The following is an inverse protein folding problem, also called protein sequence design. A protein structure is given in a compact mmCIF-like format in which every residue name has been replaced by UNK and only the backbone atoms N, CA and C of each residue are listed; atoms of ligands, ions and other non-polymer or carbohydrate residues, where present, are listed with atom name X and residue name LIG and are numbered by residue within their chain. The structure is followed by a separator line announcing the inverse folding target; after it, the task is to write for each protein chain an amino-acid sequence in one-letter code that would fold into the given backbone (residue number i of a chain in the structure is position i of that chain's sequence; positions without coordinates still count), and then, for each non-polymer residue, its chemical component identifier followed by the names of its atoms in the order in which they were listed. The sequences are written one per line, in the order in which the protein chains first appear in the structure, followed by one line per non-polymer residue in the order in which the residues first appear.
data_IF_774758668994
#
_entry.id   IF_774758668994
#
_cell.length_a   1.000
_cell.length_b   1.000
_cell.length_c   1.000
_cell.angle_alpha   90.00
_cell.angle_beta   90.00
_cell.angle_gamma   90.00
#
_symmetry.space_group_name_H-M   'P 1'
#
loop_
_entity.id
_entity.type
_entity.pdbx_description
1 polymer ?
#
# COMPACT_ATOMS: atom_id res chain seq x y z
N UNK A 1 -17.85 -20.00 -32.91
CA UNK A 1 -17.07 -19.20 -31.92
C UNK A 1 -17.14 -20.41 -30.88
N UNK A 2 -16.14 -21.03 -30.80
CA UNK A 2 -16.30 -21.61 -29.69
C UNK A 2 -15.49 -21.65 -28.40
N UNK A 3 -16.70 -21.97 -27.61
CA UNK A 3 -15.76 -21.35 -25.87
C UNK A 3 -14.60 -22.41 -25.63
N UNK A 4 -13.76 -21.75 -25.46
CA UNK A 4 -12.52 -22.62 -24.69
C UNK A 4 -12.72 -22.58 -23.31
N UNK A 5 -13.24 -23.87 -22.85
CA UNK A 5 -13.49 -24.54 -21.69
C UNK A 5 -12.49 -25.12 -22.04
N UNK A 6 -11.29 -24.61 -21.46
CA UNK A 6 -9.97 -25.39 -20.97
C UNK A 6 -9.61 -24.85 -19.39
N UNK A 7 -10.54 -25.37 -18.48
CA UNK A 7 -9.29 -25.62 -17.14
C UNK A 7 -9.07 -26.61 -17.15
N UNK A 8 -7.34 -26.65 -17.30
CA UNK A 8 -6.70 -27.58 -16.90
C UNK A 8 -6.86 -27.93 -15.10
N UNK A 9 -7.29 -29.21 -14.95
CA UNK A 9 -6.97 -29.40 -13.48
C UNK A 9 -5.54 -29.74 -13.28
N UNK A 10 -4.69 -28.69 -12.62
CA UNK A 10 -3.71 -28.51 -12.26
C UNK A 10 -3.11 -29.48 -11.38
N UNK A 11 -2.07 -30.08 -11.88
CA UNK A 11 -1.74 -31.55 -11.61
C UNK A 11 0.28 -30.84 -10.80
N UNK A 12 -0.13 -29.98 -10.20
CA UNK A 12 1.32 -29.42 -9.60
C UNK A 12 1.26 -30.07 -8.04
N UNK A 13 2.57 -30.32 -7.86
CA UNK A 13 2.98 -31.13 -6.74
C UNK A 13 2.95 -29.51 -5.36
N UNK A 14 3.44 -28.46 -5.90
CA UNK A 14 3.43 -27.23 -5.03
C UNK A 14 2.86 -26.45 -5.03
N UNK A 15 2.89 -25.07 -3.98
CA UNK A 15 2.26 -24.16 -4.14
C UNK A 15 3.05 -23.09 -5.16
N UNK A 16 4.42 -23.35 -4.90
CA UNK A 16 5.14 -22.55 -6.21
C UNK A 16 4.78 -22.65 -7.52
N UNK A 17 4.50 -24.04 -7.81
CA UNK A 17 4.70 -24.99 -9.31
C UNK A 17 2.73 -23.95 -9.66
N UNK A 18 1.71 -23.77 -8.60
CA UNK A 18 0.41 -23.97 -9.11
C UNK A 18 0.76 -22.02 -9.56
N UNK A 19 1.30 -20.90 -8.73
CA UNK A 19 1.26 -20.07 -8.35
C UNK A 19 2.56 -19.96 -9.91
N UNK A 20 3.51 -20.46 -10.11
CA UNK A 20 4.66 -20.09 -11.50
C UNK A 20 3.31 -20.42 -12.94
N UNK A 21 2.69 -21.86 -12.61
CA UNK A 21 1.71 -22.02 -13.86
C UNK A 21 0.76 -20.69 -14.20
N UNK A 22 -0.09 -20.47 -12.91
CA UNK A 22 -1.53 -19.20 -12.68
C UNK A 22 -0.22 -18.30 -13.58
N UNK A 23 0.82 -17.39 -13.16
CA UNK A 23 1.40 -16.10 -14.04
C UNK A 23 1.66 -16.44 -14.82
N UNK A 24 2.57 -17.87 -15.75
CA UNK A 24 2.70 -18.42 -17.19
C UNK A 24 1.06 -18.20 -17.86
N UNK A 25 -0.12 -18.86 -17.39
CA UNK A 25 -1.26 -18.94 -17.86
C UNK A 25 -1.65 -17.25 -18.22
N UNK A 26 -1.58 -16.56 -16.90
CA UNK A 26 -1.91 -14.74 -17.71
C UNK A 26 -0.89 -14.15 -18.67
N UNK A 27 0.28 -14.34 -18.32
CA UNK A 27 1.17 -13.57 -18.88
C UNK A 27 0.92 -14.45 -20.47
N UNK A 28 0.91 -15.22 -21.24
CA UNK A 28 0.72 -16.14 -22.06
C UNK A 28 -0.72 -15.43 -22.99
N UNK A 29 -2.07 -15.22 -22.04
CA UNK A 29 -2.83 -14.48 -22.33
C UNK A 29 -3.11 -13.67 -22.90
N UNK A 30 -2.57 -11.92 -22.07
CA UNK A 30 -1.87 -11.28 -22.15
C UNK A 30 -1.15 -11.16 -23.57
N UNK A 31 0.00 -11.27 -23.62
CA UNK A 31 0.82 -11.47 -24.69
C UNK A 31 -0.08 -11.70 -26.26
N UNK A 32 -1.00 -12.53 -26.32
CA UNK A 32 -2.13 -13.34 -27.57
C UNK A 32 -3.16 -11.98 -27.42
N UNK A 33 -3.55 -11.70 -26.46
CA UNK A 33 -5.00 -10.28 -26.45
C UNK A 33 -3.93 -8.84 -26.38
N UNK A 34 -3.11 -8.74 -25.49
CA UNK A 34 -2.89 -7.05 -25.43
C UNK A 34 -1.29 -7.04 -25.58
N UNK A 35 -0.87 -7.12 -26.31
CA UNK A 35 1.05 -7.33 -26.55
C UNK A 35 1.15 -5.74 -26.33
N UNK A 36 2.57 -6.08 -25.45
CA UNK A 36 3.33 -4.78 -24.50
C UNK A 36 3.45 -3.84 -26.14
N UNK A 37 2.77 -2.82 -25.78
CA UNK A 37 3.41 -1.36 -27.03
C UNK A 37 3.59 -0.45 -26.60
N UNK A 38 5.35 -0.22 -27.03
CA UNK A 38 5.64 1.15 -26.53
C UNK A 38 5.00 2.71 -27.62
N UNK A 39 4.41 3.30 -26.40
CA UNK A 39 3.74 4.81 -26.99
C UNK A 39 4.43 5.92 -26.52
N UNK A 40 4.81 7.05 -27.30
CA UNK A 40 5.21 8.43 -26.89
C UNK A 40 3.53 9.10 -25.85
N UNK A 41 3.75 9.34 -25.22
CA UNK A 41 2.67 9.91 -24.47
C UNK A 41 3.31 11.28 -24.67
N UNK A 42 2.32 12.48 -25.03
CA UNK A 42 2.38 14.04 -25.13
C UNK A 42 2.64 14.28 -23.31
N UNK A 43 2.97 14.63 -22.45
CA UNK A 43 3.09 15.07 -21.19
C UNK A 43 2.16 16.30 -21.04
N UNK A 44 0.84 16.37 -21.98
CA UNK A 44 -0.34 17.02 -21.76
C UNK A 44 -1.06 16.85 -20.20
N UNK A 45 -0.88 17.48 -19.08
CA UNK A 45 -1.72 17.06 -17.94
C UNK A 45 -3.19 17.07 -18.69
N UNK A 46 -3.92 16.16 -18.13
CA UNK A 46 -5.63 16.39 -18.29
C UNK A 46 -6.12 18.01 -17.46
N UNK A 47 -6.39 18.36 -18.51
CA UNK A 47 -7.51 19.68 -17.83
C UNK A 47 -8.78 19.44 -18.42
N UNK A 48 -10.00 19.05 -17.37
CA UNK A 48 -10.65 18.97 -17.93
C UNK A 48 -11.46 20.16 -17.94
N UNK A 49 -11.28 20.98 -17.52
CA UNK A 49 -12.31 22.07 -17.37
C UNK A 49 -11.59 22.94 -19.33
N UNK A 50 -10.78 22.73 -19.54
CA UNK A 50 -10.65 22.95 -20.57
C UNK A 50 -10.91 22.41 -21.91
N UNK A 51 -11.84 21.28 -22.04
CA UNK A 51 -12.68 20.86 -22.87
C UNK A 51 -13.45 21.46 -23.15
N UNK A 52 -14.49 21.86 -22.62
CA UNK A 52 -16.24 22.74 -23.04
C UNK A 52 -16.21 23.18 -23.91
N UNK A 53 -17.06 23.36 -24.59
CA UNK A 53 -17.24 24.16 -26.26
C UNK A 53 -17.16 24.94 -25.99
N UNK A 54 -17.28 26.36 -24.97
CA UNK A 54 -17.06 27.46 -24.86
C UNK A 54 -15.82 27.58 -24.69
N UNK A 55 -14.78 26.80 -23.75
CA UNK A 55 -13.09 27.14 -23.73
C UNK A 55 -12.61 26.82 -25.36
N UNK A 56 -13.17 25.90 -26.39
CA UNK A 56 -12.88 25.56 -27.51
C UNK A 56 -13.11 26.94 -28.22
N UNK A 57 -14.02 27.62 -28.29
CA UNK A 57 -14.57 28.38 -28.65
C UNK A 57 -13.71 29.97 -28.41
N UNK A 58 -13.51 30.29 -27.49
CA UNK A 58 -13.18 31.20 -26.59
C UNK A 58 -11.02 30.85 -27.08
N UNK A 59 -10.14 29.81 -27.28
CA UNK A 59 -9.06 29.21 -27.87
C UNK A 59 -9.25 29.53 -29.24
N UNK A 60 -10.24 29.36 -29.74
CA UNK A 60 -10.20 29.52 -31.43
C UNK A 60 -10.16 31.15 -32.07
N UNK A 61 -11.15 31.46 -31.01
CA UNK A 61 -11.02 33.65 -31.45
C UNK A 61 -9.63 33.89 -30.66
N UNK A 62 -8.68 33.32 -29.82
CA UNK A 62 -7.66 34.01 -29.33
C UNK A 62 -6.60 33.75 -30.91
N UNK A 63 -6.56 32.52 -30.77
CA UNK A 63 -5.50 31.84 -32.19
C UNK A 63 -6.19 32.87 -33.35
N UNK A 64 -7.36 33.04 -33.63
CA UNK A 64 -7.36 34.13 -34.79
C UNK A 64 -7.30 35.08 -34.71
N UNK A 65 -7.48 36.11 -33.69
CA UNK A 65 -7.15 36.95 -33.27
C UNK A 65 -5.42 37.57 -33.22
N UNK A 66 -4.30 36.38 -32.68
CA UNK A 66 -3.21 35.94 -32.26
C UNK A 66 -2.50 35.77 -34.56
N UNK A 67 -3.25 35.23 -35.04
CA UNK A 67 -2.79 35.27 -36.15
C UNK A 67 -2.90 36.58 -37.20
N UNK A 68 -3.81 36.64 -37.02
CA UNK A 68 -4.02 38.69 -37.53
C UNK A 68 -3.22 39.58 -37.50
N UNK A 69 -3.03 39.62 -35.77
CA UNK A 69 -2.09 40.69 -35.52
C UNK A 69 -0.38 40.01 -35.63
N UNK A 70 -0.09 39.05 -36.04
CA UNK A 70 1.27 38.05 -36.52
C UNK A 70 1.47 38.45 -37.98
N UNK A 71 0.59 38.28 -38.57
CA UNK A 71 0.28 39.01 -40.37
C UNK A 71 0.36 40.35 -40.85
N UNK A 72 -0.50 41.28 -39.79
CA UNK A 72 -0.78 42.60 -40.37
C UNK A 72 0.21 43.50 -39.12
N UNK A 73 0.84 43.16 -38.18
CA UNK A 73 1.82 43.49 -37.33
C UNK A 73 0.67 45.31 -36.62
N UNK A 74 -0.51 46.01 -37.29
CA UNK A 74 -1.35 46.54 -36.89
C UNK A 74 -1.37 47.06 -35.19
N UNK A 75 -1.46 47.99 -34.51
CA UNK A 75 -1.59 48.35 -33.35
C UNK A 75 -2.92 47.92 -32.76
N UNK A 76 -4.28 48.00 -33.54
CA UNK A 76 -5.65 47.81 -33.96
C UNK A 76 -5.85 46.27 -33.42
N UNK A 77 -5.09 45.31 -34.16
CA UNK A 77 -4.96 44.25 -34.03
C UNK A 77 -4.11 43.53 -33.00
N UNK A 78 -2.87 44.03 -33.03
CA UNK A 78 -2.56 43.73 -31.01
C UNK A 78 -3.44 43.95 -30.20
N UNK A 79 -4.43 45.08 -29.95
CA UNK A 79 -5.50 45.40 -28.94
C UNK A 79 -6.60 44.28 -29.13
N UNK A 80 -6.93 43.63 -30.24
CA UNK A 80 -7.99 42.90 -30.29
C UNK A 80 -7.31 41.24 -29.54
N UNK A 81 -6.07 40.99 -30.03
CA UNK A 81 -5.72 40.01 -29.74
C UNK A 81 -5.84 40.22 -27.87
N UNK A 82 -5.21 41.35 -27.30
CA UNK A 82 -4.73 41.36 -25.70
C UNK A 82 -6.56 41.41 -25.45
N UNK A 83 -7.71 41.93 -26.42
CA UNK A 83 -9.15 41.56 -25.90
C UNK A 83 -9.13 40.21 -25.82
N UNK A 84 -9.25 39.56 -26.36
CA UNK A 84 -9.56 38.28 -26.72
C UNK A 84 -8.82 37.31 -26.24
N UNK A 85 -7.18 37.64 -25.71
CA UNK A 85 -6.47 37.29 -24.38
C UNK A 85 -6.81 37.09 -23.43
N UNK A 86 -7.31 38.39 -22.54
CA UNK A 86 -8.06 38.84 -21.73
C UNK A 86 -9.68 37.82 -21.22
N UNK A 87 -10.13 37.64 -22.38
CA UNK A 87 -11.46 36.95 -22.75
C UNK A 87 -11.38 35.37 -22.49
N UNK A 88 -9.98 34.44 -22.87
CA UNK A 88 -9.67 33.13 -22.89
C UNK A 88 -9.43 33.22 -21.55
N UNK A 89 -8.72 34.25 -20.84
CA UNK A 89 -7.87 33.79 -19.29
C UNK A 89 -9.45 34.24 -18.12
N UNK A 90 -10.25 34.70 -18.27
CA UNK A 90 -11.12 35.18 -17.69
C UNK A 90 -12.25 33.62 -17.58
N UNK A 91 -12.84 32.80 -18.72
CA UNK A 91 -13.12 31.83 -19.11
C UNK A 91 -12.32 30.97 -18.22
N UNK A 92 -11.19 30.96 -18.37
CA UNK A 92 -10.32 29.76 -18.24
C UNK A 92 -10.19 29.81 -16.59
N UNK A 93 -10.25 30.53 -15.78
CA UNK A 93 -10.07 31.35 -14.74
C UNK A 93 -12.01 30.41 -13.88
N UNK A 94 -12.66 31.20 -14.63
CA UNK A 94 -14.27 30.43 -14.54
C UNK A 94 -14.74 29.57 -14.31
N UNK A 95 -14.42 28.76 -15.28
CA UNK A 95 -14.22 27.07 -15.95
C UNK A 95 -13.54 26.21 -15.02
N UNK A 96 -12.24 26.73 -14.43
CA UNK A 96 -11.33 26.14 -13.43
C UNK A 96 -12.43 26.22 -12.08
N UNK A 97 -12.76 27.53 -11.55
CA UNK A 97 -13.80 27.59 -10.68
C UNK A 97 -14.57 26.94 -10.08
N UNK A 98 -15.57 26.68 -11.40
CA UNK A 98 -16.74 26.31 -11.57
C UNK A 98 -16.65 24.41 -11.48
N UNK A 99 -15.75 23.96 -12.13
CA UNK A 99 -14.99 22.73 -12.56
C UNK A 99 -15.13 22.21 -10.47
N UNK A 100 -14.17 22.89 -9.47
CA UNK A 100 -13.72 22.77 -8.62
C UNK A 100 -14.79 22.78 -7.55
N UNK A 101 -15.67 24.10 -7.48
CA UNK A 101 -16.68 24.24 -7.22
C UNK A 101 -17.91 23.31 -7.56
N UNK A 102 -18.47 22.75 -8.13
CA UNK A 102 -19.49 21.46 -8.49
C UNK A 102 -18.59 20.37 -8.05
N UNK A 103 -17.16 19.74 -8.22
CA UNK A 103 -16.93 18.75 -7.21
C UNK A 103 -17.29 18.89 -5.27
N UNK A 104 -16.79 20.13 -5.08
CA UNK A 104 -17.21 20.66 -3.80
C UNK A 104 -18.75 20.10 -3.03
N UNK A 105 -19.49 21.06 -3.93
CA UNK A 105 -20.99 21.12 -3.65
C UNK A 105 -21.60 19.33 -3.77
N UNK A 106 -21.55 18.21 -4.94
CA UNK A 106 -21.74 17.26 -4.67
C UNK A 106 -21.05 16.52 -3.98
N UNK A 107 -20.24 16.87 -2.82
CA UNK A 107 -19.52 15.51 -1.96
C UNK A 107 -19.27 16.55 -0.57
N UNK A 108 -20.38 17.26 -0.08
CA UNK A 108 -20.36 17.95 1.04
C UNK A 108 -20.10 17.26 1.84
N UNK A 109 -20.77 16.08 1.87
CA UNK A 109 -20.81 14.83 3.31
C UNK A 109 -19.72 13.96 2.56
N UNK A 110 -18.79 13.61 2.33
CA UNK A 110 -17.35 13.43 1.88
C UNK A 110 -16.38 13.73 2.15
N UNK A 111 -15.95 13.97 3.46
CA UNK A 111 -14.70 14.63 3.40
C UNK A 111 -13.18 14.12 3.03
N UNK A 112 -13.37 12.71 2.41
CA UNK A 112 -12.14 12.04 1.56
C UNK A 112 -12.15 12.82 0.65
N UNK A 113 -13.01 12.81 -0.29
CA UNK A 113 -12.92 13.87 -1.47
C UNK A 113 -12.86 15.60 -1.28
N UNK A 114 -13.34 15.88 -0.27
CA UNK A 114 -12.99 17.24 -0.23
C UNK A 114 -11.56 17.60 0.20
N UNK A 115 -10.82 17.07 1.41
CA UNK A 115 -9.39 16.62 1.67
C UNK A 115 -8.34 16.67 0.26
N UNK A 116 -8.81 15.26 -0.49
CA UNK A 116 -8.15 15.65 -2.30
C UNK A 116 -8.32 16.43 -2.43
N UNK A 117 -9.57 16.91 -3.10
CA UNK A 117 -9.40 18.27 -3.62
C UNK A 117 -8.70 19.30 -3.14
N UNK A 118 -8.65 19.76 -1.87
CA UNK A 118 -7.81 20.65 -1.08
C UNK A 118 -5.97 20.78 -1.41
N UNK A 119 -6.12 19.15 -1.32
CA UNK A 119 -4.38 18.83 -1.56
C UNK A 119 -4.55 18.96 -3.34
N UNK A 120 -5.09 18.05 -4.11
CA UNK A 120 -4.74 18.77 -5.34
C UNK A 120 -4.83 20.44 -6.23
N UNK A 121 -5.66 21.54 -4.99
CA UNK A 121 -5.67 22.23 -5.47
C UNK A 121 -4.44 23.46 -4.85
N UNK A 122 -3.96 22.96 -3.90
CA UNK A 122 -2.71 23.60 -2.47
C UNK A 122 -1.21 23.03 -3.21
N UNK A 123 -1.12 21.80 -3.13
CA UNK A 123 -0.14 20.91 -3.29
C UNK A 123 0.33 20.72 -4.95
N UNK A 124 1.56 21.43 -5.11
CA UNK A 124 2.31 20.59 -6.41
C UNK A 124 2.13 19.23 -6.83
N UNK A 125 2.20 18.89 -7.65
CA UNK A 125 2.62 17.45 -7.99
C UNK A 125 3.91 16.88 -7.40
N UNK A 126 3.90 15.51 -6.93
CA UNK A 126 5.15 14.89 -6.28
C UNK A 126 5.73 14.94 -7.54
N UNK A 127 7.07 16.13 -7.62
CA UNK A 127 8.00 15.52 -8.51
C UNK A 127 9.55 14.59 -7.74
N UNK A 128 9.59 13.26 -8.33
CA UNK A 128 10.79 12.64 -7.89
C UNK A 128 12.26 13.46 -7.99
N UNK A 129 12.83 13.70 -7.05
CA UNK A 129 13.99 14.39 -7.59
C UNK A 129 15.10 14.26 -8.72
N UNK A 130 15.58 14.10 -10.03
CA UNK A 130 16.00 13.70 -10.61
C UNK A 130 17.45 12.93 -10.35
N UNK A 131 17.69 13.00 -9.32
CA UNK A 131 19.19 12.91 -8.10
C UNK A 131 19.26 11.83 -7.80
N UNK A 132 17.40 11.27 -7.85
CA UNK A 132 17.25 10.42 -7.39
C UNK A 132 16.42 8.99 -8.03
N UNK A 133 16.85 9.46 -9.21
CA UNK A 133 16.42 8.48 -10.33
C UNK A 133 17.96 7.63 -11.06
N UNK A 134 18.64 6.58 -9.95
CA UNK A 134 19.13 5.94 -10.47
C UNK A 134 19.37 4.90 -9.70
N UNK A 135 20.10 3.64 -10.54
CA UNK A 135 19.81 2.18 -9.47
C UNK A 135 20.98 2.61 -8.39
N UNK A 136 22.11 3.53 -8.76
CA UNK A 136 23.07 3.77 -7.62
C UNK A 136 22.46 4.40 -6.37
N UNK A 137 21.20 4.93 -6.63
CA UNK A 137 20.54 5.62 -4.98
C UNK A 137 19.93 4.65 -4.66
N UNK A 138 19.30 3.92 -5.72
CA UNK A 138 18.23 2.60 -5.03
C UNK A 138 19.57 1.65 -4.10
N UNK A 139 20.50 1.59 -4.49
CA UNK A 139 21.44 0.60 -3.75
C UNK A 139 21.83 1.72 -2.33
N UNK A 140 22.24 2.95 -1.91
CA UNK A 140 22.72 4.21 -1.19
C UNK A 140 21.20 3.46 -0.33
N UNK A 141 20.06 3.47 -0.78
CA UNK A 141 18.49 3.58 -0.62
C UNK A 141 18.58 1.89 0.79
N UNK A 142 18.88 1.03 0.02
CA UNK A 142 18.73 -0.36 0.27
C UNK A 142 19.66 -0.30 1.03
N UNK A 143 21.22 -0.24 1.18
CA UNK A 143 22.51 -0.43 2.31
C UNK A 143 21.76 0.45 3.84
N UNK A 144 21.49 1.63 3.62
CA UNK A 144 20.98 2.61 4.25
C UNK A 144 19.59 2.05 5.36
N UNK A 145 18.78 1.36 4.79
CA UNK A 145 17.99 1.21 5.55
C UNK A 145 18.03 -0.08 6.22
N UNK A 146 19.05 -1.10 6.00
CA UNK A 146 19.63 -2.68 6.00
C UNK A 146 20.35 -1.99 7.44
N UNK A 147 21.37 -1.02 7.15
CA UNK A 147 22.58 -0.57 8.55
C UNK A 147 21.50 -0.09 9.42
N UNK A 148 20.63 1.07 9.16
CA UNK A 148 20.09 1.37 10.34
C UNK A 148 19.32 0.27 11.22
N UNK A 149 18.68 -0.67 10.72
CA UNK A 149 17.92 -1.67 11.37
C UNK A 149 18.62 -2.47 12.39
N UNK A 150 20.43 -2.90 11.13
CA UNK A 150 20.85 -3.69 12.25
C UNK A 150 21.97 -2.92 13.14
N UNK A 151 22.17 -1.59 13.04
CA UNK A 151 22.17 -0.52 14.33
C UNK A 151 21.55 -1.16 15.78
N UNK A 152 19.96 -0.67 15.35
CA UNK A 152 19.46 -0.52 16.08
C UNK A 152 19.33 -1.96 16.78
N UNK A 153 19.11 -2.71 16.25
CA UNK A 153 19.28 -4.24 16.76
C UNK A 153 20.90 -5.08 17.67
N UNK A 154 21.35 -4.13 17.38
CA UNK A 154 22.50 -4.36 17.92
C UNK A 154 22.65 -3.87 19.23
N UNK A 155 22.28 -2.77 19.03
CA UNK A 155 21.95 -1.88 20.64
C UNK A 155 21.48 -2.39 22.09
N UNK A 156 19.89 -2.86 20.75
CA UNK A 156 19.05 -3.60 21.88
C UNK A 156 20.05 -5.14 22.55
N UNK A 157 21.01 -5.69 21.94
CA UNK A 157 21.57 -6.80 22.48
C UNK A 157 22.74 -6.51 23.37
N UNK A 158 23.42 -5.58 22.75
CA UNK A 158 24.41 -5.15 24.11
C UNK A 158 23.55 -4.86 25.14
N UNK A 159 22.87 -4.00 25.23
CA UNK A 159 21.86 -3.66 26.42
C UNK A 159 21.39 -4.72 27.64
N UNK A 160 21.34 -5.87 26.63
CA UNK A 160 20.62 -7.11 27.12
C UNK A 160 21.32 -7.79 27.88
N UNK A 161 22.52 -8.09 27.49
CA UNK A 161 23.90 -8.72 28.22
C UNK A 161 24.14 -8.08 29.35
N UNK A 162 23.55 -6.80 29.61
CA UNK A 162 24.27 -6.05 30.70
C UNK A 162 22.83 -5.93 32.04
N UNK A 163 21.76 -6.31 31.79
CA UNK A 163 20.38 -7.14 32.27
C UNK A 163 20.34 -8.19 32.72
N UNK A 164 20.66 -8.95 33.94
CA UNK A 164 20.23 -10.35 34.25
C UNK A 164 18.48 -10.54 33.65
N UNK A 165 19.01 -11.71 33.53
CA UNK A 165 17.47 -12.65 33.08
C UNK A 165 16.37 -11.99 33.44
N UNK A 166 15.89 -10.93 32.47
CA UNK A 166 14.13 -10.89 33.23
C UNK A 166 13.29 -12.18 32.87
N UNK A 167 12.64 -12.53 34.17
CA UNK A 167 11.90 -13.23 34.28
C UNK A 167 11.29 -13.86 33.27
N UNK A 168 11.52 -14.84 32.85
CA UNK A 168 10.51 -15.36 31.72
C UNK A 168 9.02 -15.50 31.83
N UNK A 169 8.44 -14.39 31.45
CA UNK A 169 6.65 -13.90 31.67
C UNK A 169 6.06 -15.48 30.72
N UNK A 170 5.47 -16.13 32.05
CA UNK A 170 4.58 -17.16 31.96
C UNK A 170 3.28 -16.73 31.00
N UNK A 171 3.24 -17.38 29.94
CA UNK A 171 1.80 -17.05 29.42
C UNK A 171 0.58 -17.77 30.04
N UNK A 172 -0.27 -16.54 30.20
CA UNK A 172 -1.35 -17.22 31.72
C UNK A 172 -2.69 -17.88 31.17
N UNK A 173 -2.03 -18.54 30.00
CA UNK A 173 -3.27 -19.27 29.02
C UNK A 173 -3.53 -20.69 29.50
N UNK A 174 -5.00 -21.24 29.08
CA UNK A 174 -5.30 -22.59 28.63
C UNK A 174 -4.62 -23.41 27.60
N UNK A 175 -3.44 -24.55 27.45
CA UNK A 175 -2.81 -25.10 26.87
C UNK A 175 -4.23 -26.00 25.60
N UNK A 176 -5.69 -25.88 26.32
CA UNK A 176 -6.43 -26.21 25.48
C UNK A 176 -6.91 -25.47 24.01
N UNK A 177 -6.29 -24.22 24.14
CA UNK A 177 -7.33 -23.46 22.86
C UNK A 177 -6.10 -23.18 21.59
N UNK A 178 -6.02 -23.89 20.85
CA UNK A 178 -5.22 -24.14 19.74
C UNK A 178 -5.80 -24.08 18.61
N UNK A 179 -4.68 -22.96 17.40
CA UNK A 179 -5.59 -23.43 16.30
C UNK A 179 -4.13 -23.74 15.00
N UNK A 180 -4.89 -25.39 14.53
CA UNK A 180 -4.18 -25.87 13.94
C UNK A 180 -4.08 -26.04 12.44
N UNK A 181 -5.10 -25.63 11.98
CA UNK A 181 -5.15 -25.64 10.10
C UNK A 181 -6.14 -24.34 10.19
N UNK A 182 -5.72 -23.33 9.08
CA UNK A 182 -6.59 -22.67 8.62
C UNK A 182 -7.75 -23.23 7.66
N UNK A 183 -8.91 -23.12 7.77
CA UNK A 183 -9.86 -23.25 6.97
C UNK A 183 -9.97 -23.00 5.84
N UNK A 184 -10.11 -24.19 4.80
CA UNK A 184 -10.43 -23.96 3.22
C UNK A 184 -10.87 -22.76 2.86
N UNK A 185 -10.61 -21.87 1.95
CA UNK A 185 -11.72 -20.69 0.96
C UNK A 185 -12.68 -21.19 0.15
N UNK A 186 -13.80 -20.94 -0.26
CA UNK A 186 -14.75 -21.11 -1.68
C UNK A 186 -13.80 -19.68 -2.58
N UNK A 187 -14.22 -19.96 -3.64
CA UNK A 187 -13.97 -18.89 -4.65
C UNK A 187 -15.22 -17.69 -4.44
N UNK A 188 -15.69 -17.83 -3.99
CA UNK A 188 -16.81 -16.48 -3.32
C UNK A 188 -16.21 -15.99 -2.49
N UNK A 189 -15.58 -16.37 -1.26
CA UNK A 189 -14.94 -15.95 -0.48
C UNK A 189 -13.89 -14.94 -1.25
N UNK A 190 -13.05 -15.43 -2.32
CA UNK A 190 -11.61 -14.94 -2.65
C UNK A 190 -12.62 -13.42 -3.50
N UNK A 191 -13.25 -14.08 -4.27
CA UNK A 191 -14.16 -12.69 -4.43
C UNK A 191 -14.44 -11.48 -3.91
N UNK A 192 -15.30 -11.98 -3.11
CA UNK A 192 -15.39 -10.85 -2.03
C UNK A 192 -14.62 -9.76 -1.23
N UNK A 193 -12.87 -11.00 -1.18
CA UNK A 193 -11.88 -10.23 -0.40
C UNK A 193 -11.32 -9.11 -1.38
N UNK A 194 -10.92 -9.75 -2.99
CA UNK A 194 -10.35 -9.01 -3.29
C UNK A 194 -11.51 -7.89 -4.23
N UNK A 195 -12.67 -7.45 -4.03
CA UNK A 195 -13.65 -6.67 -3.99
C UNK A 195 -13.40 -5.46 -2.89
N UNK A 196 -13.30 -6.34 -2.01
CA UNK A 196 -12.69 -5.28 -0.31
C UNK A 196 -11.52 -4.63 -0.54
N UNK A 197 -9.94 -5.31 -0.71
CA UNK A 197 -9.11 -5.04 -1.01
C UNK A 197 -8.78 -3.84 -1.43
N UNK A 198 -7.98 -2.61 -1.56
CA UNK A 198 -8.06 -1.88 -2.06
C UNK A 198 -6.76 -1.78 -3.43
N UNK A 199 -6.99 -1.36 -4.41
CA UNK A 199 -5.82 -1.58 -5.80
C UNK A 199 -4.41 -0.80 -5.12
N UNK A 200 -4.05 -1.76 -5.47
CA UNK A 200 -2.04 -1.91 -4.87
C UNK A 200 -1.48 -2.41 -6.12
N UNK A 201 -1.17 -1.74 -7.44
CA UNK A 201 -0.06 -2.96 -8.13
C UNK A 201 1.15 -2.43 -7.60
N UNK A 202 1.57 -3.92 -7.79
CA UNK A 202 3.47 -3.99 -7.76
C UNK A 202 4.06 -4.04 -8.99
N UNK A 203 5.22 -3.97 -9.14
CA UNK A 203 6.11 -4.29 -10.60
C UNK A 203 6.12 -5.62 -10.54
N UNK A 204 5.93 -5.81 -9.45
CA UNK A 204 6.04 -7.51 -8.95
C UNK A 204 4.45 -8.42 -10.06
N UNK A 205 3.89 -7.94 -10.07
CA UNK A 205 2.49 -8.39 -10.64
C UNK A 205 2.43 -8.36 -11.87
N UNK A 206 1.95 -9.91 -12.40
CA UNK A 206 1.60 -9.96 -13.51
C UNK A 206 0.44 -8.83 -14.68
N UNK A 207 -0.53 -8.62 -13.54
CA UNK A 207 -1.18 -7.75 -13.66
C UNK A 207 -1.52 -6.32 -13.06
N UNK A 208 -1.95 -5.81 -13.29
CA UNK A 208 -2.32 -4.19 -12.74
C UNK A 208 -3.56 -4.36 -12.03
N UNK A 209 -3.69 -4.27 -10.57
CA UNK A 209 -4.11 -4.87 -9.46
C UNK A 209 -5.79 -4.00 -10.33
N UNK A 210 -6.04 -2.71 -10.20
CA UNK A 210 -7.48 -2.62 -11.31
C UNK A 210 -7.82 -3.58 -12.38
N UNK A 211 -7.13 -3.95 -13.13
CA UNK A 211 -7.31 -4.78 -14.28
C UNK A 211 -7.93 -6.33 -13.58
N UNK A 212 -6.93 -7.09 -12.75
CA UNK A 212 -7.08 -7.95 -11.51
C UNK A 212 -8.32 -8.17 -11.08
N UNK A 213 -8.89 -7.04 -10.29
CA UNK A 213 -10.44 -6.27 -10.23
C UNK A 213 -11.27 -6.99 -10.91
N UNK A 214 -10.91 -6.80 -11.91
CA UNK A 214 -11.98 -6.45 -13.22
C UNK A 214 -12.23 -7.93 -13.43
N UNK A 215 -11.07 -8.67 -13.72
CA UNK A 215 -11.26 -10.08 -14.29
C UNK A 215 -11.29 -11.37 -13.16
N UNK A 216 -11.70 -10.71 -12.04
CA UNK A 216 -11.26 -11.44 -10.89
C UNK A 216 -12.22 -12.92 -11.07
N UNK A 217 -13.87 -13.03 -11.23
CA UNK A 217 -14.52 -14.11 -11.66
C UNK A 217 -13.87 -15.29 -12.61
N UNK A 218 -13.26 -14.91 -13.67
CA UNK A 218 -12.28 -15.58 -14.80
C UNK A 218 -11.31 -16.55 -13.99
N UNK A 219 -10.38 -15.77 -12.87
CA UNK A 219 -9.31 -16.46 -12.45
C UNK A 219 -9.33 -16.94 -11.35
N UNK A 220 -10.73 -16.63 -10.32
CA UNK A 220 -10.85 -16.63 -8.83
C UNK A 220 -10.50 -18.69 -8.58
N UNK A 221 -10.89 -19.25 -9.33
CA UNK A 221 -10.60 -20.97 -8.93
C UNK A 221 -9.12 -21.18 -8.91
N UNK A 222 -8.19 -20.67 -9.88
CA UNK A 222 -6.74 -20.56 -9.74
C UNK A 222 -6.62 -20.06 -8.31
N UNK A 223 -7.14 -18.73 -8.04
CA UNK A 223 -6.81 -18.64 -6.58
C UNK A 223 -6.90 -19.12 -5.91
N UNK A 224 -8.25 -19.75 -5.66
CA UNK A 224 -8.74 -20.82 -4.78
C UNK A 224 -8.02 -21.75 -4.64
N UNK A 225 -7.57 -22.53 -5.88
CA UNK A 225 -6.39 -23.95 -5.29
C UNK A 225 -5.46 -23.10 -5.09
N UNK A 226 -4.37 -21.96 -5.26
CA UNK A 226 -3.28 -21.37 -4.78
C UNK A 226 -3.38 -20.86 -3.34
N UNK A 227 -4.31 -20.41 -2.80
CA UNK A 227 -4.60 -20.46 -1.88
C UNK A 227 -4.88 -21.23 -0.41
N UNK A 228 -5.90 -22.43 -1.24
CA UNK A 228 -5.79 -23.72 -0.21
C UNK A 228 -4.71 -24.56 0.16
N UNK A 229 -3.82 -24.77 -1.27
CA UNK A 229 -2.66 -25.14 -1.30
C UNK A 229 -1.55 -24.76 -0.50
N UNK A 230 -1.93 -23.17 -0.34
CA UNK A 230 -0.69 -22.71 0.92
C UNK A 230 -1.57 -23.02 1.94
N UNK A 231 -2.40 -22.75 2.54
CA UNK A 231 -2.79 -23.56 3.56
C UNK A 231 -2.71 -24.74 4.61
N UNK A 232 -3.23 -25.64 3.39
CA UNK A 232 -2.89 -27.27 3.57
C UNK A 232 -0.94 -27.18 3.57
N UNK A 233 -0.37 -27.00 2.65
CA UNK A 233 1.21 -27.24 2.75
C UNK A 233 1.54 -26.87 3.90
N UNK A 234 1.16 -25.49 4.41
CA UNK A 234 1.84 -24.65 5.32
C UNK A 234 2.51 -23.75 5.07
N UNK A 235 2.89 -23.31 3.80
CA UNK A 235 3.68 -22.78 2.83
C UNK A 235 3.22 -21.71 1.84
N UNK A 236 4.28 -19.91 2.10
CA UNK A 236 3.98 -19.20 1.54
C UNK A 236 4.84 -19.06 0.00
N UNK A 237 4.47 -19.06 -1.01
CA UNK A 237 4.72 -18.99 -2.01
C UNK A 237 6.18 -18.22 -3.05
N UNK A 238 7.55 -18.93 -2.84
CA UNK A 238 8.70 -17.99 -2.75
C UNK A 238 8.61 -16.64 -3.53
N UNK A 239 8.00 -16.63 -4.50
CA UNK A 239 7.94 -15.06 -6.11
C UNK A 239 7.12 -14.42 -4.80
N UNK A 240 6.58 -14.80 -3.93
CA UNK A 240 5.49 -13.88 -2.74
C UNK A 240 6.31 -13.50 -1.47
N UNK A 241 7.65 -14.02 -1.59
CA UNK A 241 8.19 -12.91 -0.11
C UNK A 241 9.41 -12.14 -0.48
N UNK A 242 9.30 -11.74 -1.93
CA UNK A 242 9.61 -10.67 -2.37
C UNK A 242 9.17 -9.65 -2.05
N UNK A 243 9.51 -8.31 -1.52
CA UNK A 243 8.99 -6.72 -1.47
C UNK A 243 9.94 -5.99 -2.23
N UNK A 244 8.66 -5.05 -3.51
CA UNK A 244 9.54 -3.96 -3.98
C UNK A 244 9.50 -2.76 -2.65
N UNK A 245 10.40 -2.05 -1.91
CA UNK A 245 9.95 -1.14 -1.45
C UNK A 245 10.42 0.96 -2.12
N UNK A 246 9.47 0.90 -1.96
CA UNK A 246 9.94 2.41 -2.35
C UNK A 246 9.97 3.71 -0.93
N UNK A 247 10.96 4.33 -0.81
CA UNK A 247 11.34 5.43 -0.55
C UNK A 247 10.37 6.10 -0.12
N UNK A 248 9.83 6.69 1.01
CA UNK A 248 8.49 8.00 0.90
C UNK A 248 9.01 8.51 1.81
N UNK A 249 9.19 10.04 1.17
CA UNK A 249 9.61 10.86 2.53
C UNK A 249 8.42 11.13 3.18
N UNK A 250 9.34 11.08 4.67
CA UNK A 250 7.86 11.46 5.77
C UNK A 250 6.98 12.67 6.14
N UNK A 251 7.70 13.76 5.29
CA UNK A 251 7.43 15.05 5.20
C UNK A 251 8.06 16.01 3.77
N UNK A 252 7.56 16.77 3.00
CA UNK A 252 7.63 17.35 1.93
C UNK A 252 8.13 18.30 2.21
N UNK A 253 8.55 19.12 3.32
CA UNK A 253 9.38 20.17 3.77
C UNK A 253 10.67 19.49 4.44
N UNK A 254 11.11 18.46 4.46
CA UNK A 254 12.23 17.65 5.05
C UNK A 254 13.18 17.74 3.72
N UNK A 255 14.47 17.59 3.93
CA UNK A 255 15.14 17.68 2.65
C UNK A 255 15.46 15.96 1.69
N UNK A 256 14.97 16.05 0.76
CA UNK A 256 15.21 14.94 0.16
C UNK A 256 16.35 14.12 -0.16
N UNK A 257 17.62 15.21 0.21
CA UNK A 257 19.05 14.38 0.05
C UNK A 257 19.18 13.16 1.13
N UNK A 258 18.81 14.01 2.14
CA UNK A 258 18.57 12.99 3.82
C UNK A 258 17.89 11.91 3.88
N UNK A 259 18.76 10.57 3.11
CA UNK A 259 17.90 9.43 3.25
C UNK A 259 17.34 9.17 4.61
N UNK A 260 17.91 9.32 5.76
CA UNK A 260 16.83 9.51 6.94
C UNK A 260 15.41 10.20 6.90
N UNK A 261 15.18 11.14 6.18
CA UNK A 261 14.06 11.53 5.94
C UNK A 261 12.95 10.90 5.31
N UNK A 262 13.31 9.84 5.08
CA UNK A 262 12.81 8.69 4.26
C UNK A 262 11.63 7.09 5.33
N UNK A 263 10.83 6.95 4.67
CA UNK A 263 10.19 5.57 5.15
C UNK A 263 10.05 4.36 4.06
N UNK A 264 10.67 3.40 4.58
CA UNK A 264 10.92 2.23 3.19
C UNK A 264 9.10 1.60 3.50
N UNK A 265 8.19 2.04 1.95
CA UNK A 265 6.82 1.45 2.36
C UNK A 265 7.54 -0.04 1.73
N UNK A 266 6.82 -1.48 1.99
CA UNK A 266 6.99 -2.20 1.01
C UNK A 266 5.72 -2.42 0.19
N UNK A 267 5.92 -2.34 -0.72
CA UNK A 267 4.98 -2.94 -1.82
C UNK A 267 4.87 -4.68 -2.03
N UNK A 268 4.15 -5.11 -1.87
CA UNK A 268 3.64 -6.39 -2.10
C UNK A 268 3.24 -6.91 -3.05
N UNK A 269 3.40 -8.18 -4.25
CA UNK A 269 2.59 -8.16 -4.86
C UNK A 269 0.97 -8.43 -4.49
N UNK A 270 -0.24 -8.34 -5.63
CA UNK A 270 -1.23 -8.22 -4.97
C UNK A 270 -2.07 -9.50 -4.60
N UNK A 271 -1.37 -10.47 -5.58
CA UNK A 271 -1.24 -11.96 -4.98
C UNK A 271 -1.08 -12.09 -3.44
N UNK A 272 -0.03 -11.92 -2.74
CA UNK A 272 0.66 -12.10 -1.55
C UNK A 272 -0.59 -11.00 -0.68
N UNK A 273 -1.06 -9.89 -1.07
CA UNK A 273 -2.03 -9.19 -0.50
C UNK A 273 -3.27 -9.83 -0.02
N UNK A 274 -3.56 -10.41 -0.78
CA UNK A 274 -4.89 -11.60 -0.90
C UNK A 274 -4.57 -12.74 -0.03
N UNK A 275 -3.52 -13.46 -0.39
CA UNK A 275 -3.26 -14.62 0.69
C UNK A 275 -3.46 -14.08 2.23
N UNK A 276 -2.46 -12.72 2.48
CA UNK A 276 -2.32 -12.10 3.52
C UNK A 276 -3.74 -11.27 3.97
N UNK A 277 -4.69 -11.42 3.85
CA UNK A 277 -5.98 -10.76 3.72
C UNK A 277 -7.01 -11.80 3.80
N UNK A 278 -6.84 -12.73 3.79
CA UNK A 278 -7.47 -14.29 4.02
C UNK A 278 -6.92 -15.18 5.32
N UNK A 279 -5.74 -15.27 5.72
CA UNK A 279 -5.09 -15.31 6.91
C UNK A 279 -5.64 -14.06 8.03
N UNK A 280 -5.20 -12.81 7.56
CA UNK A 280 -5.77 -12.10 9.01
C UNK A 280 -7.35 -12.26 8.83
N UNK A 281 -8.37 -12.35 7.90
CA UNK A 281 -9.68 -12.42 8.43
C UNK A 281 -9.65 -13.84 9.56
N UNK A 282 -9.25 -15.03 9.08
CA UNK A 282 -9.12 -16.24 10.08
C UNK A 282 -9.07 -15.87 11.28
N UNK A 283 -7.12 -15.97 11.59
CA UNK A 283 -6.48 -15.36 12.68
C UNK A 283 -7.14 -14.26 13.42
N UNK A 284 -8.00 -12.97 12.94
CA UNK A 284 -8.42 -11.84 13.77
C UNK A 284 -9.70 -12.69 14.48
N UNK A 285 -10.59 -13.49 13.44
CA UNK A 285 -11.90 -14.06 14.31
C UNK A 285 -11.48 -14.94 15.26
N UNK A 286 -10.52 -15.91 15.19
CA UNK A 286 -9.52 -16.57 16.30
C UNK A 286 -9.32 -16.01 17.59
N UNK A 287 -8.54 -14.77 17.37
CA UNK A 287 -8.34 -13.97 18.44
C UNK A 287 -9.07 -13.16 18.87
N UNK A 288 -10.13 -12.48 18.70
CA UNK A 288 -11.47 -12.42 18.92
C UNK A 288 -11.93 -13.28 20.02
N UNK A 289 -12.55 -14.27 19.52
CA UNK A 289 -13.69 -15.40 19.80
C UNK A 289 -12.78 -15.93 21.31
N UNK A 290 -11.48 -16.33 21.15
CA UNK A 290 -10.83 -16.90 22.27
C UNK A 290 -10.29 -15.59 23.00
N UNK A 291 -10.47 -14.30 22.87
CA UNK A 291 -10.25 -13.20 23.85
C UNK A 291 -8.67 -12.88 23.87
N UNK A 292 -7.90 -12.77 23.15
CA UNK A 292 -6.28 -12.82 22.71
C UNK A 292 -5.85 -11.80 23.20
N UNK A 293 -6.82 -10.74 22.88
CA UNK A 293 -6.58 -9.08 22.40
C UNK A 293 -6.16 -8.72 23.72
N UNK A 294 -5.09 -7.93 24.05
CA UNK A 294 -5.16 -7.04 25.30
C UNK A 294 -6.50 -6.21 25.09
N UNK A 295 -7.40 -5.89 26.22
CA UNK A 295 -8.20 -4.79 26.84
C UNK A 295 -8.08 -3.08 26.68
N UNK A 296 -7.10 -2.96 26.10
CA UNK A 296 -6.56 -1.63 26.42
C UNK A 296 -6.06 -1.47 25.33
N UNK A 297 -5.36 -2.40 24.06
CA UNK A 297 -4.99 -2.40 22.60
C UNK A 297 -6.01 -1.84 21.88
N UNK A 298 -6.07 -0.20 21.47
CA UNK A 298 -6.81 0.26 20.58
C UNK A 298 -6.18 0.41 19.13
N UNK A 299 -4.76 0.05 18.50
CA UNK A 299 -4.07 -0.34 17.41
C UNK A 299 -4.59 -1.30 16.78
N UNK A 300 -5.02 -1.09 15.56
CA UNK A 300 -4.81 -2.43 14.72
C UNK A 300 -5.99 -3.47 14.85
N UNK A 301 -7.27 -2.69 15.79
CA UNK A 301 -8.27 -2.99 16.48
C UNK A 301 -9.54 -3.00 15.39
N UNK A 302 -10.64 -3.64 15.25
CA UNK A 302 -12.05 -3.80 14.42
C UNK A 302 -12.61 -2.49 16.12
N UNK A 303 -13.33 -1.84 15.45
CA UNK A 303 -14.19 -1.04 16.74
C UNK A 303 -13.42 0.07 17.36
N UNK A 304 -12.01 0.17 17.52
CA UNK A 304 -11.05 1.04 17.86
C UNK A 304 -10.46 2.04 17.09
N UNK A 305 -10.16 3.17 18.00
CA UNK A 305 -9.53 3.92 16.94
C UNK A 305 -8.53 4.54 18.16
N UNK A 306 -7.90 5.84 17.37
CA UNK A 306 -7.52 7.10 18.51
C UNK A 306 -8.14 7.50 19.23
N UNK A 307 -9.25 7.84 18.90
CA UNK A 307 -10.14 8.63 19.62
C UNK A 307 -10.96 7.75 21.17
N UNK A 308 -10.85 6.53 20.58
CA UNK A 308 -11.43 5.63 21.71
C UNK A 308 -10.02 5.62 22.85
N UNK A 309 -9.00 5.45 22.60
CA UNK A 309 -7.55 5.39 23.00
C UNK A 309 -7.57 6.55 24.22
N UNK A 310 -7.90 7.85 23.52
CA UNK A 310 -7.48 9.35 23.88
C UNK A 310 -8.59 9.30 25.29
N UNK A 311 -9.54 9.28 24.70
CA UNK A 311 -10.99 8.97 25.67
C UNK A 311 -10.53 8.89 27.27
N UNK A 312 -9.88 7.22 27.34
CA UNK A 312 -10.00 6.00 28.28
C UNK A 312 -8.37 7.05 29.01
N UNK A 313 -7.51 7.40 28.84
CA UNK A 313 -6.25 8.02 28.82
C UNK A 313 -7.01 9.82 29.79
N UNK A 314 -7.45 10.59 28.74
CA UNK A 314 -8.39 11.76 29.71
C UNK A 314 -9.20 11.51 30.86
N UNK A 315 -10.40 10.42 30.50
CA UNK A 315 -10.95 10.11 31.77
C UNK A 315 -10.57 9.20 32.98
N UNK A 316 -9.20 8.65 33.07
CA UNK A 316 -8.53 8.27 34.16
C UNK A 316 -7.52 9.62 35.15
N UNK A 317 -6.86 10.57 33.68
CA UNK A 317 -6.56 11.68 34.39
C UNK A 317 -7.47 12.31 35.57
N UNK A 318 -8.45 12.82 34.37
CA UNK A 318 -9.94 13.61 35.30
C UNK A 318 -10.53 12.77 36.37
N UNK A 319 -10.39 11.46 36.37
CA UNK A 319 -10.75 11.03 38.01
C UNK A 319 -9.71 10.85 38.82
N UNK A 320 -8.47 10.68 38.82
CA UNK A 320 -7.54 10.74 39.24
C UNK A 320 -7.38 12.42 40.09
N UNK A 321 -7.69 13.77 39.25
CA UNK A 321 -7.62 14.65 39.43
C UNK A 321 -8.76 14.73 40.95
N UNK A 322 -9.94 14.41 40.49
CA UNK A 322 -11.37 14.64 40.88
C UNK A 322 -11.36 14.22 42.46
N UNK A 323 -10.01 12.92 42.57
CA UNK A 323 -10.06 12.33 43.58
C UNK A 323 -8.76 12.43 44.75
N UNK A 324 -8.32 13.80 44.33
CA UNK A 324 -7.00 14.66 44.66
C UNK A 324 -5.88 13.73 44.49
N UNK A 325 -5.96 13.05 43.45
CA UNK A 325 -4.11 12.15 43.15
C UNK A 325 -3.28 12.86 42.03
N UNK A 326 -2.26 12.72 42.12
CA UNK A 326 -1.52 13.13 41.20
C UNK A 326 -1.21 12.16 39.97
N UNK A 327 -1.84 12.56 38.46
CA UNK A 327 -1.39 11.79 37.70
C UNK A 327 0.07 11.78 36.51
N UNK A 328 1.05 10.76 36.35
CA UNK A 328 2.13 11.08 35.57
C UNK A 328 1.75 9.95 33.94
N UNK A 329 1.86 10.51 33.09
CA UNK A 329 1.73 9.99 31.70
C UNK A 329 2.90 9.59 31.71
N UNK A 330 3.86 8.48 31.12
CA UNK A 330 4.94 8.26 30.51
C UNK A 330 4.68 7.84 29.10
N UNK A 331 4.85 8.20 28.04
CA UNK A 331 4.59 7.87 26.35
C UNK A 331 6.05 7.48 25.87
N UNK A 332 6.22 5.90 25.56
CA UNK A 332 6.71 5.00 25.27
C UNK A 332 6.61 5.08 23.21
N UNK A 333 7.54 5.48 22.63
CA UNK A 333 7.89 5.08 21.38
C UNK A 333 8.99 3.78 20.52
N UNK A 334 8.72 3.17 19.83
CA UNK A 334 9.59 2.20 19.71
C UNK A 334 10.04 2.78 18.34
N UNK A 335 11.54 2.68 18.53
CA UNK A 335 12.52 3.11 16.94
C UNK A 335 12.49 1.99 15.88
N UNK A 336 11.55 1.89 14.46
CA UNK A 336 11.47 0.67 13.51
C UNK A 336 10.49 -0.70 14.24
N UNK A 337 9.75 -0.12 14.75
CA UNK A 337 9.08 -1.15 15.70
C UNK A 337 8.51 -2.65 14.55
N UNK A 338 8.17 -2.60 13.39
CA UNK A 338 8.26 -3.42 12.48
C UNK A 338 9.25 -4.57 12.30
N UNK A 339 10.26 -3.46 12.03
CA UNK A 339 11.68 -3.70 11.16
C UNK A 339 12.60 -4.53 12.86
N UNK A 340 12.41 -3.84 13.54
CA UNK A 340 13.37 -4.93 14.92
C UNK A 340 12.20 -6.32 15.57
N UNK A 341 11.61 -6.83 15.46
CA UNK A 341 10.84 -7.55 15.31
C UNK A 341 12.01 -8.91 15.30
N UNK A 342 12.05 -9.77 16.14
CA UNK A 342 12.96 -11.09 16.09
C UNK A 342 11.96 -11.90 16.18
N UNK A 343 12.52 -12.49 15.06
CA UNK A 343 11.53 -13.59 14.47
C UNK A 343 11.35 -15.27 15.13
N UNK A 344 12.05 -15.31 16.19
CA UNK A 344 12.96 -16.29 17.17
C UNK A 344 11.73 -15.86 18.19
N UNK A 345 11.74 -14.72 18.71
CA UNK A 345 10.56 -14.42 19.88
C UNK A 345 9.13 -14.07 18.99
N UNK A 346 8.58 -13.79 18.04
CA UNK A 346 7.46 -13.98 17.31
C UNK A 346 7.05 -15.10 17.45
N UNK A 347 7.66 -15.84 16.41
CA UNK A 347 6.98 -17.36 16.55
C UNK A 347 6.82 -17.99 17.78
N UNK A 348 7.76 -17.91 18.50
CA UNK A 348 7.63 -18.44 20.46
C UNK A 348 6.37 -18.04 20.83
N UNK A 349 6.23 -16.68 20.55
CA UNK A 349 4.67 -15.97 21.60
C UNK A 349 3.94 -16.40 20.62
N UNK A 350 3.67 -16.86 19.48
CA UNK A 350 2.53 -16.75 18.35
C UNK A 350 2.14 -18.27 19.01
N UNK A 351 3.17 -18.96 19.43
CA UNK A 351 2.91 -20.22 19.81
C UNK A 351 2.30 -20.28 21.30
N UNK A 352 3.00 -19.94 21.67
CA UNK A 352 3.02 -20.22 23.54
C UNK A 352 2.02 -18.90 24.56
N UNK A 353 1.43 -17.66 23.58
CA UNK A 353 0.69 -17.06 23.96
C UNK A 353 -1.02 -16.88 23.05
N UNK A 354 -0.41 -17.07 22.02
CA UNK A 354 -1.28 -16.99 20.86
C UNK A 354 -1.97 -18.22 20.30
N UNK A 355 -1.18 -19.50 20.88
CA UNK A 355 -1.71 -21.01 20.34
C UNK A 355 -2.00 -21.45 19.46
N UNK A 356 -0.92 -20.84 18.13
CA UNK A 356 -0.98 -21.50 16.82
C UNK A 356 -0.02 -22.55 16.87
N UNK A 357 -0.35 -23.02 16.33
CA UNK A 357 0.42 -24.74 16.06
C UNK A 357 0.48 -25.41 14.98
N UNK A 358 0.98 -26.35 14.57
CA UNK A 358 0.82 -27.48 13.52
C UNK A 358 0.68 -26.23 11.98
N UNK A 359 0.16 -26.28 11.13
CA UNK A 359 0.14 -26.42 9.83
C UNK A 359 -0.15 -24.16 9.78
N UNK A 360 -0.92 -23.84 10.23
CA UNK A 360 -0.85 -22.49 10.68
C UNK A 360 0.68 -21.92 11.25
N UNK A 361 1.07 -22.54 12.29
CA UNK A 361 2.59 -22.27 12.57
C UNK A 361 3.26 -22.53 11.48
N UNK A 362 3.12 -23.20 10.81
CA UNK A 362 4.47 -23.90 9.85
C UNK A 362 4.42 -22.16 8.62
N UNK A 363 3.46 -22.06 8.57
CA UNK A 363 3.04 -21.10 7.34
C UNK A 363 3.29 -19.71 7.97
N UNK A 364 3.42 -19.57 9.24
CA UNK A 364 3.88 -18.33 9.85
C UNK A 364 5.22 -18.27 9.65
N UNK A 365 6.03 -19.29 10.03
CA UNK A 365 7.59 -19.69 9.87
C UNK A 365 8.20 -18.97 8.64
N UNK A 366 7.16 -20.31 7.20
CA UNK A 366 7.43 -20.29 6.08
C UNK A 366 6.97 -18.14 5.22
N UNK A 367 6.49 -17.50 6.19
CA UNK A 367 5.90 -16.07 5.78
C UNK A 367 7.00 -15.40 6.15
N UNK A 368 7.88 -16.14 7.11
CA UNK A 368 8.90 -14.69 8.03
C UNK A 368 10.54 -15.22 6.88
N UNK A 369 10.00 -16.34 6.99
CA UNK A 369 11.55 -16.96 6.66
C UNK A 369 12.01 -16.64 5.07
N UNK A 370 13.10 -16.26 4.59
CA UNK A 370 13.49 -16.12 3.30
C UNK A 370 13.13 -15.28 2.16
N UNK A 371 12.55 -14.19 3.35
CA UNK A 371 12.12 -13.04 2.36
C UNK A 371 13.11 -12.25 2.59
N UNK A 372 13.47 -11.59 0.76
CA UNK A 372 13.96 -10.37 0.32
C UNK A 372 13.43 -9.08 0.25
N UNK A 373 13.68 -8.11 -0.31
CA UNK A 373 13.49 -6.82 -0.91
C UNK A 373 14.75 -6.29 -1.68
N UNK A 374 14.23 -5.37 -2.80
CA UNK A 374 15.24 -4.57 -3.52
C UNK A 374 14.14 -2.99 -2.90
N UNK A 375 15.09 -1.84 -3.25
CA UNK A 375 14.45 -0.58 -3.64
C UNK A 375 14.20 -0.02 -4.88
N UNK A 376 12.61 -0.02 -5.66
CA UNK A 376 12.63 0.68 -6.41
C UNK A 376 12.08 2.06 -6.13
N UNK A 377 13.11 2.81 -7.35
CA UNK A 377 12.54 4.63 -7.88
C UNK A 377 12.52 4.44 -9.11
N UNK A 378 10.87 5.41 -9.37
CA UNK A 378 11.02 5.42 -11.32
C UNK A 378 10.68 4.03 -11.42
N UNK A 379 12.02 3.94 -12.70
CA UNK A 379 12.61 2.23 -13.45
C UNK A 379 13.51 1.86 -12.99
N UNK A 380 14.18 2.22 -11.79
CA UNK A 380 15.47 1.83 -11.04
C UNK A 380 15.35 1.19 -10.01
N UNK A 381 15.85 -0.18 -9.99
CA UNK A 381 16.01 -1.05 -9.15
C UNK A 381 17.60 -1.02 -7.97
N UNK A 382 17.46 -1.37 -6.84
CA UNK A 382 18.43 -2.01 -6.03
C UNK A 382 18.79 -3.32 -6.45
N UNK A 383 19.77 -4.16 -6.14
CA UNK A 383 20.14 -5.34 -5.81
C UNK A 383 19.11 -5.75 -5.04
N UNK A 384 19.24 -7.17 -4.61
CA UNK A 384 18.03 -7.79 -3.76
C UNK A 384 19.17 -8.14 -2.10
N UNK A 385 18.10 -7.43 -1.02
CA UNK A 385 18.78 -7.90 0.07
C UNK A 385 17.88 -8.84 0.93
N UNK A 386 18.67 -9.23 1.87
CA UNK A 386 17.40 -10.30 2.37
C UNK A 386 16.64 -9.53 3.97
N UNK A 387 15.27 -9.65 4.08
CA UNK A 387 14.98 -9.24 5.00
C UNK A 387 15.32 -10.07 6.58
N UNK A 388 16.05 -8.97 7.16
CA UNK A 388 16.65 -9.61 8.70
C UNK A 388 15.85 -10.28 9.71
#
# INVERSE_FOLDING_TARGET
MEALAMTPTLSAETVDDLLDEYNRNVCNVIDVVAPIKTKRKPNTQKTPWRRTEIMQNLKSDCRRAERKWRSTKLQIHLELYKISLRKFNDGLFKARQQYFSEIIAKNVNNSRTLFSVIEKLTTPPDQIAPELLSAGKCNEFAVYFNEKIQSIRSNIRTNQQNHKKLEQLQPLRDESITMLEFITVNPKTIEETVQQLNPSTCCLDTIPSNFFKTVVKSIVTDLCQIINCSFQSGTVPKSLKVAAVKPLLKKRTLDASILANYRPISNLPFMAKIIEKVVFNQLSQFLTFNKIFDKFQSGFRSHHSTETALIKVINDIRLNTDSGKVSVLILLDLSAAFDTVDHTILLHRLQTWVGLNGKVMQWFKSYLEERSYFVSIGNFESDRLPMS
#
